data_IF_094940622237
#
_entry.id   IF_094940622237
#
_cell.length_a   1.000
_cell.length_b   1.000
_cell.length_c   1.000
_cell.angle_alpha   90.00
_cell.angle_beta   90.00
_cell.angle_gamma   90.00
#
_symmetry.space_group_name_H-M   'P 1'
#
loop_
_entity.id
_entity.type
_entity.pdbx_description
1 polymer ?
#
# COMPACT_ATOMS: atom_id res chain seq x y z
N UNK A 1 -45.54 -41.74 12.23
CA UNK A 1 -45.30 -42.18 11.29
C UNK A 1 -44.07 -41.42 10.69
N UNK A 2 -43.78 -42.26 9.76
CA UNK A 2 -43.47 -43.75 9.68
C UNK A 2 -41.59 -43.65 8.95
N UNK A 3 -40.71 -44.26 9.85
CA UNK A 3 -39.48 -43.92 8.94
C UNK A 3 -39.61 -44.90 7.94
N UNK A 4 -38.33 -45.03 7.01
CA UNK A 4 -37.83 -46.30 6.08
C UNK A 4 -36.52 -46.46 5.79
N UNK A 5 -35.65 -47.37 5.61
CA UNK A 5 -34.67 -46.90 5.88
C UNK A 5 -33.53 -47.30 4.43
N UNK A 6 -32.27 -46.98 4.98
CA UNK A 6 -31.11 -46.85 3.90
C UNK A 6 -30.68 -48.81 3.38
N UNK A 7 -30.17 -48.32 1.92
CA UNK A 7 -29.84 -49.86 1.37
C UNK A 7 -28.18 -49.52 1.66
N UNK A 8 -27.75 -49.95 2.24
CA UNK A 8 -26.34 -50.83 1.68
C UNK A 8 -25.87 -51.50 0.69
N UNK A 9 -24.85 -51.05 -0.19
CA UNK A 9 -23.91 -52.25 -1.00
C UNK A 9 -22.80 -52.01 -0.64
N UNK A 10 -22.11 -53.42 -0.60
CA UNK A 10 -20.84 -53.41 -0.38
C UNK A 10 -20.38 -53.99 -1.64
N UNK A 11 -19.01 -54.29 -2.17
CA UNK A 11 -17.60 -54.12 -3.00
C UNK A 11 -17.59 -55.62 -3.54
N UNK A 12 -17.49 -55.23 -4.33
CA UNK A 12 -16.71 -56.52 -5.38
C UNK A 12 -15.41 -56.15 -6.06
N UNK A 13 -14.29 -57.20 -5.21
CA UNK A 13 -12.86 -57.39 -5.92
C UNK A 13 -12.59 -57.70 -7.06
N UNK A 14 -11.69 -57.68 -7.61
CA UNK A 14 -11.74 -58.37 -9.05
C UNK A 14 -9.43 -58.22 -9.08
N UNK A 15 -9.72 -60.00 -9.38
CA UNK A 15 -8.14 -60.53 -8.46
C UNK A 15 -7.37 -60.00 -10.30
N UNK A 16 -6.32 -59.75 -9.41
CA UNK A 16 -4.81 -60.18 -10.31
C UNK A 16 -4.99 -60.88 -11.70
N UNK A 17 -4.19 -60.71 -12.96
CA UNK A 17 -3.81 -61.91 -13.83
C UNK A 17 -2.36 -61.82 -13.69
N UNK A 18 -1.32 -62.38 -13.73
CA UNK A 18 0.28 -62.47 -13.86
C UNK A 18 0.56 -63.16 -15.40
N UNK A 19 0.74 -63.22 -16.27
CA UNK A 19 0.68 -63.75 -17.35
C UNK A 19 2.17 -63.83 -17.80
N UNK A 20 3.20 -64.63 -17.71
CA UNK A 20 5.05 -64.90 -17.28
C UNK A 20 4.51 -65.18 -19.13
N UNK A 21 6.22 -65.48 -19.79
CA UNK A 21 7.06 -66.27 -21.00
C UNK A 21 7.06 -65.02 -21.99
N UNK A 22 8.01 -64.63 -22.52
CA UNK A 22 9.55 -65.21 -22.68
C UNK A 22 10.66 -64.65 -23.46
N UNK A 23 11.72 -65.15 -22.99
CA UNK A 23 13.02 -65.34 -23.23
C UNK A 23 13.34 -65.84 -24.83
N UNK A 24 13.92 -64.29 -25.31
CA UNK A 24 15.35 -65.15 -26.15
C UNK A 24 15.37 -64.45 -27.17
N UNK A 25 16.44 -63.82 -27.41
CA UNK A 25 17.68 -63.86 -28.82
C UNK A 25 18.50 -62.40 -28.48
N UNK A 26 19.30 -62.68 -28.10
CA UNK A 26 20.53 -61.41 -28.39
C UNK A 26 21.34 -62.19 -29.39
N UNK A 27 21.65 -61.25 -30.38
CA UNK A 27 22.32 -61.63 -31.83
C UNK A 27 23.27 -60.40 -31.88
N UNK A 28 24.96 -60.54 -31.73
CA UNK A 28 26.17 -59.65 -31.58
C UNK A 28 25.72 -58.80 -32.67
N UNK A 29 25.97 -57.65 -33.16
CA UNK A 29 26.17 -56.68 -33.81
C UNK A 29 27.02 -55.80 -33.60
N UNK A 30 28.04 -55.93 -34.81
CA UNK A 30 29.43 -55.60 -35.34
C UNK A 30 30.06 -54.28 -34.77
N UNK A 31 30.74 -54.32 -34.25
CA UNK A 31 31.94 -53.20 -33.10
C UNK A 31 32.35 -52.12 -34.03
N UNK A 32 32.56 -52.40 -35.32
CA UNK A 32 33.00 -51.61 -36.48
C UNK A 32 31.91 -50.72 -36.77
N UNK A 33 30.20 -50.71 -36.64
CA UNK A 33 29.46 -49.37 -36.81
C UNK A 33 29.37 -48.49 -35.61
N UNK A 34 29.77 -48.88 -34.68
CA UNK A 34 29.22 -47.76 -33.38
C UNK A 34 30.03 -46.74 -33.16
N UNK A 35 31.52 -46.33 -33.55
CA UNK A 35 32.15 -45.58 -33.93
C UNK A 35 31.79 -44.18 -34.78
N UNK A 36 30.88 -44.17 -35.66
CA UNK A 36 30.59 -43.71 -36.79
C UNK A 36 29.60 -42.44 -36.22
N UNK A 37 28.77 -43.11 -35.26
CA UNK A 37 27.04 -42.60 -35.56
C UNK A 37 27.08 -41.80 -33.64
N UNK A 38 28.56 -41.79 -32.67
CA UNK A 38 28.55 -40.94 -31.13
C UNK A 38 29.47 -39.71 -31.91
N UNK A 39 30.04 -39.68 -33.44
CA UNK A 39 30.94 -38.50 -32.88
C UNK A 39 29.73 -37.17 -34.26
N UNK A 40 28.54 -37.34 -34.02
CA UNK A 40 27.64 -36.39 -35.07
C UNK A 40 26.97 -35.87 -33.92
N UNK A 41 26.46 -36.43 -32.73
CA UNK A 41 25.19 -35.91 -31.85
C UNK A 41 26.14 -34.59 -30.57
N UNK A 42 27.14 -34.76 -30.46
CA UNK A 42 28.05 -33.51 -29.80
C UNK A 42 28.21 -32.25 -30.09
N UNK A 43 27.37 -31.56 -31.05
CA UNK A 43 27.84 -30.34 -32.25
C UNK A 43 26.21 -29.57 -32.24
N UNK A 44 25.27 -29.93 -31.43
CA UNK A 44 24.22 -28.78 -31.18
C UNK A 44 23.45 -28.92 -29.37
N UNK A 45 24.15 -29.00 -28.67
CA UNK A 45 23.66 -28.26 -27.52
C UNK A 45 24.76 -27.11 -27.35
N UNK A 46 24.26 -26.11 -27.70
CA UNK A 46 24.73 -24.65 -27.46
C UNK A 46 23.99 -24.77 -26.15
N UNK A 47 24.81 -24.30 -25.30
CA UNK A 47 24.01 -24.26 -23.85
C UNK A 47 23.67 -22.80 -24.46
N UNK A 48 22.11 -23.04 -23.86
CA UNK A 48 21.12 -21.46 -24.23
C UNK A 48 22.25 -20.70 -22.85
N UNK A 49 22.56 -20.07 -23.01
CA UNK A 49 23.14 -18.94 -22.06
C UNK A 49 21.78 -18.17 -21.58
N UNK A 50 21.13 -19.18 -20.29
CA UNK A 50 20.46 -18.50 -19.25
C UNK A 50 21.24 -17.19 -18.70
N UNK A 51 21.06 -16.26 -19.87
CA UNK A 51 21.26 -15.22 -18.99
C UNK A 51 20.55 -14.56 -17.77
N UNK A 52 21.97 -14.90 -16.88
CA UNK A 52 21.48 -15.05 -15.39
C UNK A 52 20.90 -13.65 -14.92
N UNK A 53 19.66 -13.10 -15.32
CA UNK A 53 18.79 -12.06 -14.75
C UNK A 53 19.19 -11.11 -13.78
N UNK A 54 20.60 -10.39 -14.18
CA UNK A 54 21.29 -9.17 -13.44
C UNK A 54 19.89 -9.25 -12.16
N UNK A 55 20.33 -9.49 -10.61
CA UNK A 55 19.38 -9.30 -9.24
C UNK A 55 18.63 -8.16 -9.29
N UNK A 56 17.58 -8.22 -9.33
CA UNK A 56 16.70 -6.66 -9.39
C UNK A 56 16.96 -6.03 -7.98
N UNK A 57 17.36 -4.58 -8.77
CA UNK A 57 17.91 -3.81 -7.51
C UNK A 57 16.54 -3.29 -7.50
N UNK A 58 15.46 -3.24 -6.25
CA UNK A 58 14.53 -2.89 -5.11
C UNK A 58 14.75 -0.95 -5.17
N UNK A 59 13.72 -0.85 -4.71
CA UNK A 59 13.56 0.89 -4.88
C UNK A 59 13.47 1.00 -3.46
N UNK A 60 14.50 1.67 -3.00
CA UNK A 60 15.22 1.90 -1.23
C UNK A 60 13.96 3.55 -0.95
N UNK A 61 12.58 2.83 -0.96
CA UNK A 61 12.13 4.00 0.06
C UNK A 61 12.43 3.98 1.19
N UNK A 62 12.60 5.08 1.52
CA UNK A 62 12.60 5.94 3.17
C UNK A 62 11.64 6.34 4.21
N UNK A 63 10.99 6.84 3.46
CA UNK A 63 9.34 7.26 4.16
C UNK A 63 8.17 7.00 3.74
N UNK A 64 7.18 7.00 4.66
CA UNK A 64 5.38 7.36 4.02
C UNK A 64 6.04 9.03 3.94
N UNK A 65 5.54 9.61 3.07
CA UNK A 65 5.98 10.95 2.63
C UNK A 65 4.87 11.83 2.66
N UNK A 66 3.64 11.65 1.87
CA UNK A 66 2.70 12.83 1.70
C UNK A 66 1.54 11.33 1.28
N UNK A 67 0.48 11.98 1.55
CA UNK A 67 -0.81 11.52 0.50
C UNK A 67 -1.55 12.84 -0.20
N UNK A 68 -2.32 11.90 -0.89
CA UNK A 68 -3.68 12.94 -1.63
C UNK A 68 -4.99 12.71 -0.89
N UNK A 69 -5.92 13.78 -0.81
CA UNK A 69 -7.05 13.61 -0.71
C UNK A 69 -8.03 14.47 -1.75
N UNK A 70 -9.51 13.49 -2.13
CA UNK A 70 -10.49 14.42 -2.43
C UNK A 70 -11.56 14.77 -1.90
N UNK A 71 -12.27 15.69 -1.86
CA UNK A 71 -12.85 16.39 -0.64
C UNK A 71 -14.48 16.85 -1.89
N UNK A 72 -15.42 17.28 -0.79
CA UNK A 72 -17.07 17.71 -1.32
C UNK A 72 -16.45 19.67 -1.68
N UNK A 73 -15.90 19.63 -0.33
CA UNK A 73 -15.24 21.09 -0.31
C UNK A 73 -14.13 21.34 0.73
N UNK A 74 -12.99 21.78 -0.21
CA UNK A 74 -11.61 22.75 0.13
C UNK A 74 -11.94 23.32 0.94
N UNK A 75 -12.36 24.34 1.30
CA UNK A 75 -12.12 25.13 2.22
C UNK A 75 -13.04 25.26 3.78
N UNK A 76 -13.82 24.40 3.56
CA UNK A 76 -14.50 23.48 4.35
C UNK A 76 -13.42 22.38 5.09
N UNK A 77 -12.90 21.47 4.06
CA UNK A 77 -11.92 20.40 4.21
C UNK A 77 -10.19 21.04 5.27
N UNK A 78 -10.14 21.85 4.22
CA UNK A 78 -9.12 23.30 5.03
C UNK A 78 -9.02 24.02 6.79
N UNK A 79 -10.17 24.19 6.74
CA UNK A 79 -10.37 24.78 8.04
C UNK A 79 -10.84 23.92 8.91
N UNK A 80 -11.24 22.73 8.47
CA UNK A 80 -11.19 21.08 9.64
C UNK A 80 -9.72 20.75 10.03
N UNK A 81 -8.91 20.39 8.97
CA UNK A 81 -7.72 20.25 9.43
C UNK A 81 -6.98 21.04 9.70
N UNK A 82 -6.67 22.25 9.72
CA UNK A 82 -6.35 23.43 10.39
C UNK A 82 -6.47 23.69 11.89
N UNK A 83 -8.46 23.51 12.36
CA UNK A 83 -8.50 23.19 13.78
C UNK A 83 -8.46 22.13 14.01
N UNK A 84 -8.29 21.07 13.53
CA UNK A 84 -7.40 20.07 14.34
C UNK A 84 -5.85 19.82 14.73
N UNK A 85 -5.46 20.33 13.47
CA UNK A 85 -3.64 20.02 13.94
C UNK A 85 -2.81 20.67 13.67
N UNK A 86 -3.74 22.06 13.57
CA UNK A 86 -3.10 23.05 13.41
C UNK A 86 -2.05 23.80 11.83
N UNK A 87 -2.39 22.65 11.44
CA UNK A 87 -1.46 22.31 9.86
C UNK A 87 -1.64 23.81 9.06
N UNK A 88 0.07 23.63 9.35
CA UNK A 88 0.41 25.16 7.96
C UNK A 88 0.09 24.99 6.67
N UNK A 89 -0.10 25.65 5.49
CA UNK A 89 0.12 25.25 4.29
C UNK A 89 1.37 25.33 3.85
N UNK A 90 1.50 24.24 3.63
CA UNK A 90 2.96 23.99 2.96
C UNK A 90 3.89 24.64 1.49
N UNK A 91 2.08 24.38 0.54
CA UNK A 91 2.03 25.10 -0.88
C UNK A 91 0.57 24.90 -1.34
N UNK A 92 0.55 25.55 -2.23
CA UNK A 92 -0.35 25.35 -3.64
C UNK A 92 -0.09 24.98 -4.95
N UNK A 93 -0.22 24.21 -5.13
CA UNK A 93 -0.99 23.43 -6.59
C UNK A 93 -1.91 23.87 -7.17
N UNK A 94 -2.54 25.23 -7.72
CA UNK A 94 -3.53 25.55 -8.39
C UNK A 94 -4.29 25.86 -7.16
N UNK A 95 -5.44 24.92 -6.95
CA UNK A 95 -6.54 25.04 -6.50
C UNK A 95 -6.15 23.91 -5.52
N UNK A 96 -5.71 22.82 -5.80
CA UNK A 96 -5.20 21.94 -4.54
C UNK A 96 -4.21 22.99 -3.65
N UNK A 97 -5.02 22.15 -2.21
CA UNK A 97 -3.86 23.11 -0.99
C UNK A 97 -3.30 22.11 -0.19
N UNK A 98 -2.09 22.09 -0.15
CA UNK A 98 -0.71 21.06 0.86
C UNK A 98 -0.79 21.86 2.04
N UNK A 99 -1.28 20.98 2.90
CA UNK A 99 -1.16 20.84 4.93
C UNK A 99 -0.08 20.10 4.97
N UNK A 100 0.76 20.48 5.86
CA UNK A 100 1.77 19.94 6.46
C UNK A 100 1.50 19.08 7.65
N UNK A 101 2.69 17.67 7.63
CA UNK A 101 2.31 16.85 8.82
C UNK A 101 3.62 17.24 9.32
N UNK A 102 3.65 17.07 10.84
CA UNK A 102 4.92 17.31 11.75
C UNK A 102 5.63 18.28 11.14
N UNK A 103 6.55 18.08 11.80
CA UNK A 103 7.90 19.06 10.72
C UNK A 103 8.50 18.43 9.93
N UNK A 104 9.12 19.16 8.83
CA UNK A 104 9.60 18.71 7.92
C UNK A 104 8.69 18.76 6.66
N UNK A 105 8.77 18.72 5.41
CA UNK A 105 8.42 18.82 4.28
C UNK A 105 7.23 17.70 3.97
N UNK A 106 7.12 16.74 5.04
CA UNK A 106 5.97 15.90 4.78
C UNK A 106 4.66 16.65 4.43
N UNK A 107 3.53 16.37 3.90
CA UNK A 107 2.02 17.01 3.48
C UNK A 107 1.14 16.12 2.82
N UNK A 108 -0.28 16.45 3.11
CA UNK A 108 -1.21 15.62 2.35
C UNK A 108 -1.71 17.07 1.94
N UNK A 109 -2.19 16.61 0.34
CA UNK A 109 -2.90 17.45 -0.57
C UNK A 109 -4.16 17.12 -0.64
N UNK A 110 -5.28 18.12 -0.55
CA UNK A 110 -6.47 18.36 -0.45
C UNK A 110 -7.09 19.15 -2.00
N UNK A 111 -7.79 17.94 -2.78
CA UNK A 111 -8.13 18.89 -4.19
C UNK A 111 -9.85 18.41 -4.10
N UNK A 112 -10.38 19.03 -4.56
CA UNK A 112 -12.12 18.90 -4.79
C UNK A 112 -12.38 17.55 -6.10
N UNK A 113 -13.54 16.90 -5.43
CA UNK A 113 -13.78 15.86 -6.41
C UNK A 113 -14.85 16.32 -7.53
N UNK A 114 -13.96 15.71 -8.83
CA UNK A 114 -14.45 15.69 -9.62
C UNK A 114 -15.78 15.06 -9.98
N UNK A 115 -16.41 15.75 -11.29
CA UNK A 115 -17.46 14.77 -11.59
C UNK A 115 -17.25 12.93 -11.99
N UNK A 116 -18.70 12.24 -10.92
CA UNK A 116 -18.17 11.10 -10.94
C UNK A 116 -17.44 10.53 -9.99
N UNK A 117 -16.33 11.21 -9.21
CA UNK A 117 -15.09 10.88 -7.97
C UNK A 117 -16.15 11.10 -6.98
N UNK A 118 -15.24 10.19 -5.71
CA UNK A 118 -16.27 10.18 -4.38
C UNK A 118 -14.91 10.49 -3.70
N UNK A 119 -15.09 11.36 -2.61
CA UNK A 119 -14.24 11.98 -1.51
C UNK A 119 -13.49 10.74 -1.10
N UNK A 120 -12.26 10.66 -0.63
CA UNK A 120 -11.44 9.83 -0.45
C UNK A 120 -10.24 10.07 -0.19
N UNK A 121 -8.92 8.98 -0.02
CA UNK A 121 -7.73 9.17 -0.25
C UNK A 121 -7.52 8.54 -1.91
N UNK A 122 -6.70 9.36 -2.26
CA UNK A 122 -6.15 9.09 -4.00
C UNK A 122 -5.36 8.33 -4.54
N UNK A 123 -3.63 8.59 -3.11
CA UNK A 123 -2.71 8.03 -3.36
C UNK A 123 -1.70 7.92 -1.84
N UNK A 124 -0.76 7.32 -1.96
CA UNK A 124 0.06 6.96 -1.28
C UNK A 124 1.67 7.81 -1.58
N UNK A 125 2.18 8.79 -1.14
CA UNK A 125 3.54 8.93 -1.27
C UNK A 125 4.68 8.80 -0.46
N UNK A 126 5.67 8.31 -1.59
CA UNK A 126 6.78 7.73 -0.28
C UNK A 126 8.11 8.23 -1.02
N UNK A 127 8.94 8.64 -0.22
CA UNK A 127 10.08 9.47 -0.53
C UNK A 127 10.99 8.05 -1.16
N UNK A 128 12.34 8.55 -1.91
CA UNK A 128 12.81 7.42 -2.03
C UNK A 128 14.97 7.81 -2.27
N UNK A 129 15.27 7.16 -1.81
CA UNK A 129 16.42 7.16 -1.68
C UNK A 129 17.56 8.10 -2.97
N UNK A 130 18.04 9.15 -3.07
CA UNK A 130 18.74 9.50 -4.08
C UNK A 130 17.91 9.19 -5.31
N UNK A 131 16.40 10.18 -5.18
CA UNK A 131 15.55 9.90 -6.54
C UNK A 131 15.60 10.36 -7.67
N UNK A 132 15.65 9.69 -8.66
CA UNK A 132 15.62 10.49 -9.79
C UNK A 132 14.45 9.44 -10.51
N UNK A 133 13.49 10.23 -11.81
CA UNK A 133 12.66 9.97 -12.39
C UNK A 133 13.27 8.66 -13.16
N UNK A 134 13.61 8.81 -13.72
CA UNK A 134 14.35 7.39 -14.88
C UNK A 134 14.81 6.56 -14.31
N UNK A 135 15.72 6.26 -13.05
CA UNK A 135 16.15 5.78 -11.98
C UNK A 135 15.04 4.37 -11.60
N UNK A 136 13.93 5.20 -11.05
CA UNK A 136 12.86 5.24 -10.35
C UNK A 136 11.75 4.47 -11.56
N UNK A 137 12.22 4.93 -12.65
CA UNK A 137 11.43 4.25 -13.82
C UNK A 137 11.64 2.79 -13.97
N UNK A 138 12.96 2.83 -14.59
CA UNK A 138 13.84 1.75 -14.74
C UNK A 138 13.56 0.43 -13.63
N UNK A 139 13.44 1.14 -12.49
CA UNK A 139 13.34 0.36 -11.52
C UNK A 139 12.26 -0.14 -11.57
N UNK A 140 10.76 0.40 -11.70
CA UNK A 140 9.75 0.36 -11.80
C UNK A 140 9.28 -0.65 -12.80
N UNK A 141 10.12 -0.57 -13.95
CA UNK A 141 9.96 -1.63 -15.33
C UNK A 141 11.19 -3.05 -14.59
N UNK A 142 11.66 -3.06 -13.93
CA UNK A 142 12.32 -4.56 -13.55
C UNK A 142 11.51 -4.94 -12.94
N UNK A 143 10.34 -4.79 -11.97
CA UNK A 143 9.43 -5.27 -11.46
C UNK A 143 8.13 -5.49 -12.68
N UNK A 144 7.57 -5.13 -13.26
CA UNK A 144 6.76 -5.31 -14.39
C UNK A 144 5.77 -4.02 -14.60
N UNK A 145 6.42 -3.31 -14.07
CA UNK A 145 5.41 -1.93 -14.14
C UNK A 145 6.04 -1.14 -15.27
N UNK A 146 5.04 -0.74 -16.34
CA UNK A 146 4.95 -0.45 -17.84
C UNK A 146 4.86 1.14 -17.52
N UNK A 147 5.28 2.13 -18.80
CA UNK A 147 4.73 3.37 -19.10
C UNK A 147 3.62 3.07 -19.28
N UNK A 148 2.48 4.33 -18.91
CA UNK A 148 1.09 4.09 -19.23
C UNK A 148 0.59 6.15 -19.57
N UNK A 149 -0.37 5.91 -19.72
CA UNK A 149 -0.94 7.34 -19.35
C UNK A 149 -1.11 7.82 -18.62
N UNK A 150 -1.82 8.43 -17.74
CA UNK A 150 -2.14 9.33 -16.73
C UNK A 150 -3.54 8.65 -16.42
N UNK A 151 -3.98 8.23 -15.05
CA UNK A 151 -5.33 7.23 -15.54
C UNK A 151 -6.33 8.74 -15.30
N UNK A 152 -7.42 8.57 -15.99
CA UNK A 152 -8.80 9.49 -15.98
C UNK A 152 -9.04 9.41 -14.29
N UNK A 153 -9.82 10.44 -14.21
CA UNK A 153 -10.09 11.08 -12.13
C UNK A 153 -11.18 10.13 -11.91
N UNK A 154 -11.47 8.54 -12.27
CA UNK A 154 -12.01 7.83 -11.87
C UNK A 154 -11.34 7.12 -10.75
N UNK A 155 -12.29 6.86 -9.74
CA UNK A 155 -11.92 5.64 -8.53
C UNK A 155 -12.20 4.28 -8.94
N UNK A 156 -10.86 3.45 -8.86
CA UNK A 156 -11.12 2.35 -9.30
C UNK A 156 -10.91 1.72 -10.50
N UNK A 157 -9.84 2.40 -11.64
CA UNK A 157 -9.76 1.89 -12.82
C UNK A 157 -8.66 1.03 -12.77
N UNK A 158 -9.22 -0.36 -13.09
CA UNK A 158 -7.73 -1.23 -13.31
C UNK A 158 -6.80 -1.41 -14.85
N UNK A 159 -7.54 -0.54 -15.20
CA UNK A 159 -6.89 -0.58 -16.87
C UNK A 159 -5.09 -0.11 -16.79
N UNK A 160 -5.02 0.63 -15.91
CA UNK A 160 -3.79 1.16 -15.10
C UNK A 160 -2.85 -0.05 -14.39
N UNK A 161 -3.66 -0.74 -14.39
CA UNK A 161 -2.69 -1.34 -13.30
C UNK A 161 -1.23 -2.13 -13.52
N UNK A 162 -0.42 -2.16 -12.95
CA UNK A 162 1.23 -2.42 -13.06
C UNK A 162 1.53 -0.92 -14.42
N UNK A 163 0.81 0.46 -14.29
CA UNK A 163 1.27 1.33 -14.78
C UNK A 163 1.90 2.26 -14.15
N UNK A 164 3.38 2.92 -14.78
CA UNK A 164 3.90 4.04 -14.61
C UNK A 164 3.19 5.33 -15.23
N UNK A 165 2.88 6.41 -14.69
CA UNK A 165 3.44 7.80 -15.22
C UNK A 165 3.41 9.44 -14.57
N UNK A 166 4.22 9.60 -15.82
CA UNK A 166 4.68 11.21 -14.82
C UNK A 166 3.67 12.83 -15.33
N UNK A 167 3.45 13.01 -14.35
CA UNK A 167 2.70 14.72 -14.21
C UNK A 167 3.34 15.67 -14.89
N UNK A 168 3.64 16.90 -15.54
CA UNK A 168 4.16 18.32 -15.54
C UNK A 168 3.55 18.94 -14.80
N UNK A 169 3.52 19.65 -13.78
CA UNK A 169 3.43 20.87 -13.41
C UNK A 169 2.98 21.78 -13.27
N UNK A 170 2.50 22.96 -14.53
CA UNK A 170 2.76 24.17 -14.98
C UNK A 170 2.96 25.26 -14.07
N UNK A 171 3.33 26.41 -14.51
CA UNK A 171 3.18 27.95 -12.93
C UNK A 171 1.91 27.95 -12.99
N UNK A 172 0.85 28.12 -14.05
CA UNK A 172 -0.63 28.21 -13.47
C UNK A 172 -0.88 27.24 -12.73
N UNK A 173 -0.26 25.93 -11.99
CA UNK A 173 -0.80 25.38 -11.24
C UNK A 173 0.51 25.19 -10.58
N UNK A 174 0.97 25.74 -10.02
CA UNK A 174 2.46 26.17 -8.93
C UNK A 174 3.28 25.47 -9.19
N UNK A 175 3.92 24.87 -10.71
CA UNK A 175 4.86 24.62 -10.92
C UNK A 175 5.48 25.49 -11.51
N UNK A 176 7.09 24.99 -12.24
CA UNK A 176 8.58 25.60 -12.48
C UNK A 176 7.82 25.77 -13.99
N UNK A 177 8.44 27.21 -14.40
CA UNK A 177 8.32 27.44 -15.63
C UNK A 177 8.62 26.25 -16.89
N UNK A 178 9.16 25.25 -16.48
CA UNK A 178 10.36 24.05 -16.99
C UNK A 178 9.09 22.71 -16.80
N UNK A 179 8.27 22.81 -15.92
CA UNK A 179 7.47 22.25 -15.02
C UNK A 179 8.05 21.57 -14.62
N UNK A 180 7.43 21.17 -13.13
CA UNK A 180 7.47 20.60 -12.14
C UNK A 180 6.99 18.57 -12.28
N UNK A 181 8.00 17.94 -12.01
CA UNK A 181 7.74 16.36 -12.62
C UNK A 181 7.36 15.79 -11.69
N UNK A 182 6.16 14.77 -12.02
CA UNK A 182 5.85 13.97 -10.26
C UNK A 182 5.83 12.68 -10.82
N UNK A 183 6.46 11.52 -10.18
CA UNK A 183 6.02 10.07 -11.21
C UNK A 183 5.21 9.43 -10.09
N UNK A 184 3.98 8.46 -10.46
CA UNK A 184 2.98 8.15 -10.24
C UNK A 184 3.24 6.52 -10.42
N UNK A 185 2.92 5.41 -10.22
CA UNK A 185 2.35 4.55 -10.85
C UNK A 185 1.45 3.72 -9.98
N UNK A 186 0.38 3.03 -10.31
CA UNK A 186 -0.54 2.10 -9.91
C UNK A 186 -0.16 0.45 -10.07
N UNK A 187 -0.28 -0.19 -8.39
CA UNK A 187 -0.02 -1.52 -8.75
C UNK A 187 -1.00 -2.54 -8.73
N UNK A 188 -0.90 -3.60 -8.79
CA UNK A 188 -1.94 -4.77 -9.28
C UNK A 188 -3.25 -4.67 -8.52
N UNK A 189 -3.05 -3.83 -7.70
CA UNK A 189 -4.73 -3.89 -7.02
C UNK A 189 -5.37 -2.73 -7.38
N UNK A 190 -4.59 -1.87 -8.18
CA UNK A 190 -5.22 -0.55 -8.52
C UNK A 190 -4.86 0.42 -7.37
N UNK A 191 -3.75 0.38 -6.85
CA UNK A 191 -3.51 1.65 -5.61
C UNK A 191 -2.12 2.52 -6.27
N UNK A 192 -2.78 3.62 -6.03
CA UNK A 192 -1.82 4.37 -6.65
C UNK A 192 -1.02 4.84 -5.89
N UNK A 193 0.84 5.16 -6.22
CA UNK A 193 1.51 5.46 -5.26
C UNK A 193 2.45 6.87 -5.82
N UNK A 194 2.87 7.63 -5.31
CA UNK A 194 3.60 8.95 -6.12
C UNK A 194 5.47 8.47 -5.22
N UNK A 195 5.93 8.63 -6.30
CA UNK A 195 7.41 8.39 -5.91
C UNK A 195 8.06 9.57 -6.00
N UNK A 196 8.97 10.18 -5.02
CA UNK A 196 9.93 11.58 -4.79
C UNK A 196 10.88 11.39 -3.96
N UNK A 197 11.70 12.74 -3.97
CA UNK A 197 12.70 12.98 -2.84
C UNK A 197 12.39 13.24 -1.66
N UNK A 198 13.29 12.63 -0.99
CA UNK A 198 12.89 12.76 0.51
C UNK A 198 12.80 14.19 1.02
N UNK A 199 12.90 15.46 0.22
CA UNK A 199 12.67 16.89 0.64
C UNK A 199 11.51 17.58 -0.20
N UNK A 200 10.73 16.59 -1.10
CA UNK A 200 8.97 16.91 -1.51
C UNK A 200 8.34 17.51 -1.05
N UNK A 201 8.10 18.76 -0.77
CA UNK A 201 6.75 19.78 -0.33
C UNK A 201 5.50 19.74 -1.28
N UNK A 202 5.15 19.58 -2.45
CA UNK A 202 4.35 19.86 -2.96
C UNK A 202 4.67 21.08 -3.73
N UNK A 203 5.56 21.76 -3.80
CA UNK A 203 5.75 23.11 -3.62
C UNK A 203 6.44 23.00 -5.36
N UNK A 204 7.30 24.21 -5.91
CA UNK A 204 7.79 24.52 -7.05
C UNK A 204 8.98 23.40 -7.14
N UNK A 205 10.22 23.86 -8.01
CA UNK A 205 11.37 22.98 -8.27
C UNK A 205 11.09 22.06 -9.37
N UNK A 206 11.76 21.20 -9.71
CA UNK A 206 11.59 20.64 -11.10
C UNK A 206 11.45 19.37 -10.35
N UNK A 207 11.45 19.00 -8.87
CA UNK A 207 10.69 17.73 -8.46
C UNK A 207 9.94 18.27 -7.26
N UNK A 208 9.20 19.35 -6.95
CA UNK A 208 8.47 19.87 -6.34
C UNK A 208 8.77 20.17 -4.39
N UNK A 209 9.71 20.23 -4.58
CA UNK A 209 10.91 20.37 -3.37
C UNK A 209 11.30 21.64 -2.99
N UNK A 210 10.72 22.57 -3.72
CA UNK A 210 10.82 24.23 -3.70
C UNK A 210 9.80 24.97 -2.44
N UNK A 211 9.81 24.95 -1.43
CA UNK A 211 8.51 25.48 -1.19
C UNK A 211 8.72 26.81 -0.52
N UNK A 212 8.19 27.36 -0.98
CA UNK A 212 8.08 29.11 -0.34
C UNK A 212 7.71 29.35 1.47
N UNK A 213 7.95 30.24 1.77
CA UNK A 213 7.41 30.44 3.36
C UNK A 213 6.40 29.71 3.90
N UNK A 214 5.95 29.02 4.81
CA UNK A 214 4.22 28.24 4.98
C UNK A 214 3.28 29.26 5.71
N UNK A 215 2.30 29.32 5.13
CA UNK A 215 1.13 29.79 5.57
C UNK A 215 1.06 29.33 6.89
N UNK A 216 1.08 29.87 7.79
CA UNK A 216 0.71 29.58 9.13
C UNK A 216 -0.34 29.42 9.48
N UNK A 217 -0.91 28.31 10.22
CA UNK A 217 -2.31 28.08 10.64
C UNK A 217 -3.00 29.13 11.38
N UNK A 218 -4.52 29.65 11.05
CA UNK A 218 -4.78 30.73 12.21
C UNK A 218 -5.27 29.81 13.68
N UNK A 219 -4.91 28.75 13.47
CA UNK A 219 -5.53 27.95 14.90
C UNK A 219 -4.48 27.16 15.39
N UNK A 220 -4.36 26.64 16.18
CA UNK A 220 -2.92 26.06 17.42
C UNK A 220 -2.98 24.78 17.05
N UNK A 221 -4.43 24.20 16.59
CA UNK A 221 -4.54 22.62 16.41
C UNK A 221 -5.16 22.02 18.04
N UNK A 222 -5.65 21.06 17.83
CA UNK A 222 -6.03 20.28 18.86
C UNK A 222 -4.68 19.06 19.04
N UNK A 223 -4.22 18.63 18.24
CA UNK A 223 -3.46 17.92 17.95
C UNK A 223 -2.18 17.89 17.25
N UNK A 224 -1.35 17.73 18.13
CA UNK A 224 0.52 17.97 17.72
C UNK A 224 0.90 16.65 16.82
N UNK A 225 0.62 16.76 15.37
CA UNK A 225 1.25 15.66 14.79
C UNK A 225 2.69 15.35 14.91
N UNK A 226 3.13 14.13 14.71
CA UNK A 226 4.77 14.22 14.88
C UNK A 226 5.05 13.34 13.38
N UNK A 227 4.55 12.65 12.63
CA UNK A 227 4.73 11.65 11.72
C UNK A 227 3.35 11.01 11.30
N UNK A 228 3.75 10.86 9.76
CA UNK A 228 2.29 9.67 9.19
C UNK A 228 2.61 8.25 9.61
N UNK A 229 2.19 7.53 10.55
CA UNK A 229 2.12 6.48 10.58
C UNK A 229 2.12 5.30 9.91
N UNK A 230 1.08 4.90 9.13
CA UNK A 230 1.03 4.17 8.29
C UNK A 230 -0.48 4.32 7.19
N UNK A 231 -0.46 3.40 6.45
CA UNK A 231 -1.55 3.22 5.61
C UNK A 231 -1.83 1.88 5.73
N UNK A 232 -3.78 2.03 5.79
CA UNK A 232 -4.55 0.73 5.96
C UNK A 232 -5.16 0.65 4.56
N UNK A 233 -4.60 -0.52 3.41
CA UNK A 233 -6.03 -0.87 2.13
C UNK A 233 -6.10 -2.14 1.74
N UNK A 234 -7.56 -1.86 1.50
CA UNK A 234 -8.01 -2.82 1.04
C UNK A 234 -8.38 -3.31 -0.51
N UNK A 235 -7.67 -4.60 -0.58
CA UNK A 235 -7.40 -5.36 -2.04
C UNK A 235 -8.23 -6.72 -2.01
N UNK A 236 -8.00 -6.81 -3.10
CA UNK A 236 -8.48 -8.18 -3.48
C UNK A 236 -7.63 -9.72 -3.35
N UNK A 237 -6.75 -9.51 -3.45
CA UNK A 237 -5.09 -10.65 -2.62
C UNK A 237 -4.63 -9.27 -2.02
N UNK A 238 -4.40 -9.62 -0.52
CA UNK A 238 -3.23 -9.34 0.35
C UNK A 238 -2.40 -9.96 0.39
N UNK A 239 -2.40 -11.25 0.20
CA UNK A 239 -0.68 -12.02 -0.40
C UNK A 239 -0.45 -11.62 -1.49
N UNK A 240 -0.81 -11.05 -2.51
CA UNK A 240 -0.36 -10.54 -4.01
C UNK A 240 0.29 -9.10 -3.69
N UNK A 241 -0.49 -8.32 -3.15
CA UNK A 241 -0.07 -7.34 -2.64
C UNK A 241 1.42 -7.36 -1.77
N UNK A 242 1.21 -8.32 -0.78
CA UNK A 242 2.57 -7.94 0.24
C UNK A 242 3.64 -8.84 -0.41
N UNK A 243 3.39 -9.77 -1.51
CA UNK A 243 4.58 -10.18 -2.09
C UNK A 243 5.54 -9.35 -3.21
N UNK A 244 4.67 -8.29 -3.61
CA UNK A 244 4.37 -7.53 -5.05
C UNK A 244 5.85 -6.63 -4.03
N UNK A 245 4.93 -5.86 -2.95
CA UNK A 245 5.87 -4.62 -1.93
C UNK A 245 7.08 -5.27 -1.79
N UNK A 246 7.24 -6.13 -0.90
CA UNK A 246 7.92 -6.78 -0.18
C UNK A 246 9.38 -6.92 -1.15
N UNK A 247 8.79 -7.52 -2.32
CA UNK A 247 10.01 -7.72 -3.40
C UNK A 247 10.73 -6.32 -4.16
N UNK A 248 9.64 -5.18 -4.27
CA UNK A 248 9.88 -3.95 -5.35
C UNK A 248 10.58 -3.03 -4.52
N UNK A 249 10.22 -3.04 -3.05
CA UNK A 249 10.68 -2.27 -1.79
C UNK A 249 11.99 -2.92 -1.52
N UNK A 250 12.19 -4.26 -1.75
CA UNK A 250 12.76 -4.75 -0.88
C UNK A 250 12.66 -5.01 0.44
N UNK A 251 11.64 -4.35 1.17
CA UNK A 251 11.23 -4.39 2.52
C UNK A 251 11.15 -5.96 2.98
N UNK A 252 10.93 -5.97 4.40
CA UNK A 252 10.35 -6.82 5.07
C UNK A 252 9.01 -6.43 6.18
N UNK A 253 8.48 -8.02 6.62
CA UNK A 253 7.22 -7.83 7.69
C UNK A 253 8.16 -7.07 8.99
N UNK A 254 7.14 -5.89 9.73
CA UNK A 254 7.77 -5.41 10.56
C UNK A 254 7.18 -6.20 11.85
N UNK A 255 5.86 -6.62 11.38
CA UNK A 255 5.08 -7.15 12.45
C UNK A 255 3.93 -7.78 12.17
N UNK A 256 2.94 -8.33 12.90
CA UNK A 256 1.59 -8.97 12.51
C UNK A 256 0.64 -8.56 13.27
N UNK A 257 -0.63 -8.55 12.58
CA UNK A 257 -1.88 -7.84 13.28
C UNK A 257 -2.48 -9.27 12.96
N UNK A 258 -2.48 -10.25 13.64
CA UNK A 258 -2.47 -11.74 13.45
C UNK A 258 -2.39 -12.46 12.37
N UNK A 259 -2.40 -13.70 12.72
CA UNK A 259 -1.54 -14.98 12.02
C UNK A 259 -1.43 -14.50 10.51
N UNK A 260 -2.27 -14.00 10.01
CA UNK A 260 -2.32 -13.46 8.24
C UNK A 260 -2.53 -12.21 7.80
N UNK A 261 -2.33 -11.39 9.17
CA UNK A 261 -1.70 -9.80 8.43
C UNK A 261 -0.59 -9.38 8.71
N UNK A 262 0.31 -9.36 7.97
CA UNK A 262 1.82 -8.90 8.14
C UNK A 262 1.23 -7.40 7.60
N UNK A 263 2.06 -6.56 8.51
CA UNK A 263 2.67 -5.19 8.06
C UNK A 263 3.87 -4.83 7.71
N UNK A 264 3.97 -4.36 6.17
CA UNK A 264 4.92 -3.72 5.94
C UNK A 264 6.33 -3.17 6.48
N UNK A 265 6.87 -3.09 6.80
CA UNK A 265 7.99 -1.97 7.10
C UNK A 265 8.32 -0.65 5.58
N UNK A 266 8.33 0.32 6.57
CA UNK A 266 9.01 1.48 5.89
C UNK A 266 9.77 2.00 6.04
N UNK A 267 11.16 2.02 5.22
CA UNK A 267 12.16 2.69 6.03
C UNK A 267 12.72 2.24 6.60
N UNK A 268 13.37 3.05 7.50
CA UNK A 268 14.04 2.63 8.96
C UNK A 268 13.36 2.76 10.06
N UNK A 269 12.16 3.27 9.79
CA UNK A 269 11.52 3.97 10.94
C UNK A 269 10.62 2.78 11.70
N UNK A 270 9.65 3.57 12.16
CA UNK A 270 7.95 2.24 12.71
C UNK A 270 6.98 2.43 11.35
N UNK A 271 7.09 3.29 10.45
CA UNK A 271 5.98 3.64 9.57
C UNK A 271 5.91 2.45 8.92
N UNK A 272 4.68 1.94 8.10
CA UNK A 272 4.33 0.84 7.64
C UNK A 272 2.97 1.35 6.95
N UNK A 273 3.13 -0.28 5.86
CA UNK A 273 1.73 -0.22 4.69
C UNK A 273 1.08 -1.86 5.11
N UNK A 274 -0.23 -1.67 5.17
CA UNK A 274 -0.61 -3.14 5.70
C UNK A 274 -2.17 -3.33 4.62
N UNK A 275 -1.76 -4.58 4.11
CA UNK A 275 -2.74 -4.54 3.17
C UNK A 275 -3.82 -5.46 3.39
N UNK A 276 -5.70 -5.40 3.78
CA UNK A 276 -6.64 -6.35 3.56
C UNK A 276 -7.36 -6.45 3.05
N UNK A 277 -7.57 -7.84 3.07
CA UNK A 277 -8.63 -8.48 2.02
C UNK A 277 -8.21 -10.09 1.69
N UNK A 278 -9.01 -10.57 0.93
CA UNK A 278 -9.08 -11.92 0.61
C UNK A 278 -7.71 -12.14 -0.34
N UNK A 279 -8.10 -13.86 -1.01
CA UNK A 279 -6.87 -14.48 -1.39
C UNK A 279 -7.46 -14.95 -2.81
N UNK A 280 -8.32 -13.48 -4.03
CA UNK A 280 -8.68 -13.97 -5.11
C UNK A 280 -7.58 -14.13 -6.00
N UNK A 281 -7.78 -15.30 -7.02
CA UNK A 281 -6.97 -16.06 -8.06
C UNK A 281 -7.46 -15.03 -8.84
N UNK A 282 -6.36 -14.84 -9.65
CA UNK A 282 -6.15 -14.05 -10.99
C UNK A 282 -6.38 -12.11 -11.04
N UNK A 283 -7.05 -12.04 -12.00
CA UNK A 283 -6.96 -10.60 -11.52
C UNK A 283 -7.94 -9.76 -10.69
N UNK A 284 -7.51 -8.65 -10.17
CA UNK A 284 -8.74 -8.46 -9.23
C UNK A 284 -9.98 -7.79 -10.38
N UNK A 285 -11.23 -8.02 -9.81
CA UNK A 285 -12.34 -7.33 -10.66
C UNK A 285 -12.98 -6.02 -10.14
N UNK A 286 -12.26 -5.60 -9.16
CA UNK A 286 -12.52 -4.12 -8.95
C UNK A 286 -11.11 -3.50 -8.30
N UNK A 287 -10.97 -2.67 -8.46
CA UNK A 287 -9.82 -1.50 -7.54
C UNK A 287 -9.56 -1.64 -6.02
N UNK A 288 -8.86 -1.99 -5.75
CA UNK A 288 -8.28 -1.57 -4.30
C UNK A 288 -8.68 -0.18 -4.05
N UNK A 289 -8.59 0.46 -2.41
CA UNK A 289 -8.94 1.69 -1.74
C UNK A 289 -8.20 1.56 -0.79
N UNK A 290 -7.92 2.69 -0.52
CA UNK A 290 -7.12 2.92 0.62
C UNK A 290 -8.29 3.46 1.49
N UNK A 291 -7.85 2.57 2.79
CA UNK A 291 -8.94 2.46 3.99
C UNK A 291 -9.09 3.73 4.73
N UNK A 292 -7.91 4.09 5.45
CA UNK A 292 -7.57 5.13 6.17
C UNK A 292 -6.21 5.28 6.16
N UNK A 293 -5.87 6.32 6.52
CA UNK A 293 -4.34 7.04 6.85
C UNK A 293 -4.26 6.87 8.53
N UNK A 294 -3.11 6.91 9.12
CA UNK A 294 -2.64 7.15 10.44
C UNK A 294 -1.61 8.06 11.02
N UNK A 295 -1.92 8.76 11.55
CA UNK A 295 -1.24 9.73 12.17
C UNK A 295 -0.22 9.52 13.51
N UNK A 296 1.00 9.54 13.68
CA UNK A 296 2.02 9.64 14.91
C UNK A 296 1.32 11.23 15.25
N UNK A 297 0.67 11.01 16.86
CA UNK A 297 1.32 11.95 17.83
C UNK A 297 1.32 12.85 19.20
N UNK A 298 1.97 13.79 19.56
CA UNK A 298 2.52 13.77 20.64
C UNK A 298 1.59 13.40 21.64
N UNK A 299 1.88 13.18 23.32
CA UNK A 299 0.63 13.15 23.93
C UNK A 299 -0.21 12.28 23.67
N UNK A 300 -0.40 11.24 23.06
CA UNK A 300 -1.59 10.12 22.51
C UNK A 300 -1.94 9.67 24.24
N UNK A 301 -3.41 10.34 24.49
CA UNK A 301 -3.98 8.76 25.54
C UNK A 301 -5.42 8.69 24.52
N UNK A 302 -5.73 7.58 25.04
CA UNK A 302 -7.35 7.07 24.13
C UNK A 302 -8.42 8.10 24.83
N UNK A 303 -8.38 8.62 25.84
CA UNK A 303 -9.43 9.41 26.90
C UNK A 303 -9.73 10.56 26.34
N UNK A 304 -8.38 11.28 25.87
CA UNK A 304 -8.20 13.10 25.80
C UNK A 304 -8.30 13.23 24.94
N UNK A 305 -7.87 12.35 23.37
CA UNK A 305 -8.14 12.42 22.34
C UNK A 305 -9.85 12.48 22.13
N UNK A 306 -10.75 11.33 22.14
CA UNK A 306 -11.84 11.10 21.96
C UNK A 306 -12.80 12.67 23.01
N UNK A 307 -12.15 13.06 24.03
CA UNK A 307 -12.45 14.07 24.67
C UNK A 307 -12.80 15.03 23.96
N UNK A 308 -11.55 15.22 23.08
CA UNK A 308 -11.24 16.88 22.83
C UNK A 308 -11.96 16.78 21.55
N UNK A 309 -11.84 15.32 20.41
CA UNK A 309 -12.99 15.46 19.14
C UNK A 309 -14.31 15.70 19.99
N UNK A 310 -15.02 15.12 21.00
CA UNK A 310 -16.26 15.20 21.67
C UNK A 310 -16.53 16.81 21.62
N UNK A 311 -15.55 17.56 22.36
CA UNK A 311 -15.60 18.65 22.79
C UNK A 311 -15.90 19.57 21.33
N UNK A 312 -14.50 19.38 20.18
CA UNK A 312 -14.89 19.49 18.76
C UNK A 312 -16.02 19.81 18.05
N UNK A 313 -16.80 18.42 18.57
CA UNK A 313 -17.95 18.36 17.56
C UNK A 313 -18.27 17.28 16.69
N UNK A 314 -16.91 16.45 16.96
CA UNK A 314 -17.06 14.94 16.35
C UNK A 314 -17.49 13.97 17.31
N UNK A 315 -18.66 12.96 16.96
CA UNK A 315 -19.80 12.85 17.82
C UNK A 315 -18.86 11.11 17.74
N UNK A 316 -19.54 10.90 19.16
CA UNK A 316 -19.13 9.11 18.87
C UNK A 316 -20.00 8.13 18.68
N UNK A 317 -19.28 6.94 17.16
CA UNK A 317 -19.91 6.50 16.76
C UNK A 317 -20.69 5.54 17.59
N UNK A 318 -21.67 5.22 17.20
CA UNK A 318 -22.83 4.50 18.35
C UNK A 318 -23.19 2.81 18.12
N UNK A 319 -22.94 2.58 17.24
CA UNK A 319 -23.62 2.06 15.78
C UNK A 319 -21.86 0.91 14.96
N UNK A 320 -21.75 0.13 14.82
CA UNK A 320 -20.58 -0.14 14.07
C UNK A 320 -20.92 0.19 12.18
N UNK A 321 -21.99 -0.12 12.09
CA UNK A 321 -22.67 0.09 10.74
C UNK A 321 -23.21 1.70 10.75
N UNK A 322 -23.04 2.30 11.34
CA UNK A 322 -22.70 3.93 10.90
C UNK A 322 -21.28 4.45 10.57
N UNK A 323 -21.63 4.96 8.96
CA UNK A 323 -20.76 5.95 8.56
C UNK A 323 -20.86 7.19 7.96
N UNK A 324 -21.66 7.66 8.91
CA UNK A 324 -21.62 9.61 9.24
C UNK A 324 -20.56 10.21 9.37
N UNK A 325 -20.08 11.21 8.41
CA UNK A 325 -19.11 11.94 9.20
C UNK A 325 -19.03 12.85 10.12
N UNK A 326 -17.94 12.93 10.46
CA UNK A 326 -17.53 13.88 11.91
C UNK A 326 -18.24 12.96 13.50
N UNK A 327 -17.40 11.55 12.65
CA UNK A 327 -17.69 10.44 14.04
C UNK A 327 -16.55 10.41 14.53
N UNK A 328 -16.42 9.77 15.97
CA UNK A 328 -15.28 9.35 16.42
C UNK A 328 -15.28 7.90 17.17
N UNK A 329 -14.33 6.65 16.86
CA UNK A 329 -14.62 5.69 17.92
C UNK A 329 -12.95 4.90 18.33
N UNK A 330 -13.45 4.17 19.26
CA UNK A 330 -11.94 2.68 19.65
C UNK A 330 -12.17 1.89 19.00
N UNK A 331 -11.25 1.17 18.46
CA UNK A 331 -11.21 -0.44 17.71
C UNK A 331 -9.94 -0.91 18.60
N UNK A 332 -10.76 -2.13 19.44
CA UNK A 332 -9.77 -2.77 19.92
C UNK A 332 -9.02 -4.01 18.88
N UNK A 333 -7.89 -4.11 18.89
CA UNK A 333 -6.98 -4.70 18.24
C UNK A 333 -7.31 -6.22 19.29
N UNK A 334 -7.51 -7.08 19.76
CA UNK A 334 -7.83 -8.06 20.84
C UNK A 334 -6.43 -8.78 20.40
N UNK A 335 -6.04 -9.91 21.66
CA UNK A 335 -5.40 -10.91 21.45
C UNK A 335 -5.21 -11.68 19.94
N UNK A 336 -6.20 -12.42 19.71
CA UNK A 336 -6.25 -12.86 18.34
C UNK A 336 -5.62 -11.94 17.33
N UNK A 337 -5.66 -10.54 16.71
CA UNK A 337 -5.21 -9.92 15.93
C UNK A 337 -4.43 -9.68 16.65
N UNK A 338 -3.20 -9.80 17.31
CA UNK A 338 -1.87 -9.21 17.55
C UNK A 338 -1.92 -7.79 18.58
N UNK A 339 -2.93 -8.20 19.52
CA UNK A 339 -3.22 -7.02 20.48
C UNK A 339 -2.66 -7.92 21.66
N UNK A 340 -2.90 -7.23 22.91
CA UNK A 340 -2.59 -7.22 24.54
C UNK A 340 -3.96 -7.69 24.74
N UNK A 341 -4.05 -8.83 26.09
CA UNK A 341 -5.36 -9.35 26.62
C UNK A 341 -5.88 -7.72 27.48
N UNK A 342 -6.97 -7.75 26.75
CA UNK A 342 -7.93 -6.14 27.30
C UNK A 342 -7.88 -5.47 25.66
N UNK A 343 -7.35 -6.05 24.64
CA UNK A 343 -7.01 -4.92 23.34
C UNK A 343 -5.96 -4.19 23.21
N UNK A 344 -5.47 -3.77 22.23
CA UNK A 344 -4.74 -2.45 21.91
C UNK A 344 -5.88 -1.31 21.24
N UNK A 345 -5.83 -0.32 22.02
CA UNK A 345 -7.08 0.73 21.29
C UNK A 345 -6.09 1.57 20.29
N UNK A 346 -7.17 1.50 19.24
CA UNK A 346 -6.77 1.97 18.18
C UNK A 346 -7.95 3.01 17.87
N UNK A 347 -7.38 4.67 18.06
CA UNK A 347 -8.48 5.62 17.94
C UNK A 347 -8.77 6.16 16.32
N UNK A 348 -10.18 6.34 16.35
CA UNK A 348 -10.33 6.72 14.42
C UNK A 348 -11.32 7.72 14.90
N UNK A 349 -11.69 8.83 13.81
CA UNK A 349 -12.65 9.56 13.31
C UNK A 349 -12.58 9.92 12.41
N UNK A 350 -14.16 10.60 11.64
CA UNK A 350 -14.06 10.82 10.27
C UNK A 350 -13.71 12.07 9.95
N UNK A 351 -13.44 12.76 9.35
CA UNK A 351 -13.58 13.86 8.81
C UNK A 351 -14.98 14.66 8.09
N UNK A 352 -15.17 15.79 7.53
CA UNK A 352 -16.43 15.93 6.46
C UNK A 352 -16.98 14.95 6.13
N UNK A 353 -16.20 14.69 4.95
CA UNK A 353 -16.71 13.65 3.85
C UNK A 353 -16.56 12.49 4.26
N UNK A 354 -16.11 12.27 5.77
CA UNK A 354 -16.29 10.74 6.13
C UNK A 354 -15.17 9.88 5.79
N UNK A 355 -14.02 10.80 5.14
CA UNK A 355 -12.12 9.98 5.09
C UNK A 355 -12.20 9.69 6.41
N UNK A 356 -11.54 8.61 6.65
CA UNK A 356 -11.19 7.40 7.57
C UNK A 356 -10.58 7.87 8.18
N UNK A 357 -9.48 9.02 9.26
CA UNK A 357 -8.27 8.98 10.54
C UNK A 357 -8.06 8.23 11.45
N UNK A 358 -6.83 7.71 11.61
CA UNK A 358 -6.54 7.24 12.74
C UNK A 358 -5.09 8.03 13.67
N UNK A 359 -5.60 7.88 14.81
CA UNK A 359 -4.18 8.75 15.60
C UNK A 359 -4.18 7.65 16.51
N UNK A 360 -2.24 7.76 16.36
CA UNK A 360 -1.74 6.74 17.46
C UNK A 360 -0.10 7.66 18.27
N UNK A 361 0.24 7.27 19.06
CA UNK A 361 1.45 7.42 19.79
C UNK A 361 2.31 7.29 18.79
N UNK A 362 3.25 8.05 19.22
CA UNK A 362 4.65 8.57 18.13
C UNK A 362 5.87 7.45 18.35
N UNK A 363 5.23 5.74 18.94
CA UNK A 363 6.22 4.46 18.99
C UNK A 363 5.21 3.56 18.54
N UNK A 364 3.90 3.96 17.98
CA UNK A 364 3.63 2.65 17.12
C UNK A 364 4.15 2.21 16.00
N UNK A 365 3.93 1.27 16.01
CA UNK A 365 4.49 0.48 14.95
C UNK A 365 3.85 -0.94 14.55
N UNK A 366 2.85 -1.09 14.44
CA UNK A 366 1.60 -2.04 14.30
C UNK A 366 1.97 -3.39 15.01
N UNK A 367 2.53 -3.54 16.05
CA UNK A 367 2.90 -4.94 16.79
C UNK A 367 1.66 -4.81 17.88
N UNK A 368 2.55 -5.99 18.86
CA UNK A 368 2.28 -5.92 19.94
C UNK A 368 2.41 -4.73 20.92
N UNK A 369 1.84 -5.08 22.47
CA UNK A 369 2.09 -4.16 23.53
C UNK A 369 0.35 -2.74 23.40
N UNK A 370 0.10 -2.41 24.31
CA UNK A 370 -1.00 -1.99 25.00
C UNK A 370 -1.39 -0.33 23.85
N UNK A 371 -0.11 0.01 23.40
CA UNK A 371 -0.12 1.32 22.45
C UNK A 371 0.39 0.79 20.96
N UNK A 372 0.73 -0.85 20.88
CA UNK A 372 1.18 -1.45 19.73
C UNK A 372 2.59 -1.23 19.06
N UNK A 373 3.35 -0.67 20.22
CA UNK A 373 4.85 -0.40 20.23
C UNK A 373 6.03 -1.37 20.80
N UNK A 374 5.35 -2.71 20.33
CA UNK A 374 6.68 -3.64 20.68
C UNK A 374 6.34 -4.61 19.38
N UNK A 375 7.35 -4.32 18.37
CA UNK A 375 7.37 -4.36 17.50
C UNK A 375 9.01 -5.33 17.24
N UNK A 376 9.27 -6.63 16.61
CA UNK A 376 10.42 -7.24 16.35
C UNK A 376 11.55 -5.87 16.28
N UNK A 377 12.42 -6.77 16.20
CA UNK A 377 13.74 -5.52 15.65
C UNK A 377 13.81 -5.99 14.29
N UNK A 378 13.91 -4.64 13.55
CA UNK A 378 14.17 -4.95 12.16
C UNK A 378 15.22 -5.68 11.58
#
# INVERSE_FOLDING_TARGET
>A
MGAKPLKKNNPTNLSLVIGKHSSEKIQACDEKRRFLLCSLALLTAAPGLLAAQSPKTPIAVRKLHSFGLRVSDIEASVDFYQRIFGAAILSRQGETVCLQIGPGPRFFSIRHVESGEQPGITHIGLSVENFSISKAQTQLENFGVSETSEPGGGRGQLEHAMGYWQTVRLPNSGGEPSGTRELFFQDLEGINYQLGPDDHCGGRGALGNVCEANESSPYPGLFQLTDLSHFTTFVANKDRANDFYTKTFGKKFQAYQGPNFPVIGVGDGLQFLMYVGGAQTGAPTSAGRIDHVCFNMEDFSVAGVLEELSNFGVSPRIDASDTQPLMHWVSMRMPARGGVEGGTPEVYFSDPDGIRIQLQAAGYCGGGGYLGERCPPL
#
